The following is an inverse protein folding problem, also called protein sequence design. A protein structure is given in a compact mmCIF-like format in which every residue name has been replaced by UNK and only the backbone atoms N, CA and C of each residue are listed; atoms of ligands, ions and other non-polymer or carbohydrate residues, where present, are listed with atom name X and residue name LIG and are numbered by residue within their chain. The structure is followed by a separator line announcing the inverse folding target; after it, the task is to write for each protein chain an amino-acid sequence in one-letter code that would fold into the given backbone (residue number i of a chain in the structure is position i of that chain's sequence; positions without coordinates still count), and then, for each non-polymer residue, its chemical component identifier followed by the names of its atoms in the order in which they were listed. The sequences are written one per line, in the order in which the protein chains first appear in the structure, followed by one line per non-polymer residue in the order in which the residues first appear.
data_IF_733645889403
#
_entry.id   IF_733645889403
#
_cell.length_a   1.000
_cell.length_b   1.000
_cell.length_c   1.000
_cell.angle_alpha   90.00
_cell.angle_beta   90.00
_cell.angle_gamma   90.00
#
_symmetry.space_group_name_H-M   'P 1'
#
loop_
_entity.id
_entity.type
_entity.pdbx_description
1 polymer ?
#
# COMPACT_ATOMS: atom_id res chain seq x y z
N UNK A 1 -11.39 -8.46 2.90
CA UNK A 1 -10.06 -9.95 1.46
C UNK A 1 -8.88 -8.44 1.90
N UNK A 2 -7.77 -8.98 1.67
CA UNK A 2 -6.62 -8.58 2.03
C UNK A 2 -6.04 -8.33 0.41
N UNK A 3 -5.66 -7.10 0.23
CA UNK A 3 -5.27 -6.31 -1.29
C UNK A 3 -3.72 -5.80 -0.67
N UNK A 4 -2.90 -6.43 -1.68
CA UNK A 4 -1.59 -5.69 -1.82
C UNK A 4 -2.08 -4.22 -3.03
N UNK A 5 -1.67 -3.25 -2.94
CA UNK A 5 -1.38 -2.05 -3.97
C UNK A 5 -0.82 -1.63 -4.42
N UNK A 6 0.03 -1.92 -5.74
CA UNK A 6 1.46 -0.60 -6.13
C UNK A 6 0.43 0.47 -6.42
N UNK A 7 1.55 1.55 -6.37
CA UNK A 7 1.06 3.10 -7.46
C UNK A 7 -0.39 3.83 -6.43
N UNK A 8 0.08 2.86 -5.33
CA UNK A 8 -1.22 3.72 -4.49
C UNK A 8 -1.64 5.25 -3.85
N UNK A 9 -0.19 6.04 -4.19
CA UNK A 9 0.19 7.17 -4.33
C UNK A 9 -0.16 8.17 -5.62
N UNK A 10 -0.42 7.80 -6.55
CA UNK A 10 -0.87 8.41 -7.46
C UNK A 10 -2.88 8.38 -7.89
N UNK A 11 -3.22 9.42 -9.11
CA UNK A 11 -4.23 9.47 -8.84
C UNK A 11 -5.52 8.72 -8.69
N UNK A 12 -5.47 7.42 -9.24
CA UNK A 12 -6.27 6.32 -9.35
C UNK A 12 -5.68 5.53 -8.66
N UNK A 13 -4.46 5.09 -7.68
CA UNK A 13 -4.47 4.48 -6.72
C UNK A 13 -5.25 5.11 -5.03
N UNK A 14 -5.00 6.26 -5.45
CA UNK A 14 -5.72 7.40 -4.22
C UNK A 14 -6.94 7.07 -4.27
N UNK A 15 -7.97 6.73 -5.48
CA UNK A 15 -9.30 6.72 -5.39
C UNK A 15 -9.64 4.95 -4.86
N UNK A 16 -8.70 4.01 -6.11
CA UNK A 16 -9.24 2.92 -4.92
C UNK A 16 -8.94 2.57 -3.80
N UNK A 17 -8.06 3.12 -3.27
CA UNK A 17 -7.90 2.62 -1.76
C UNK A 17 -8.65 3.13 -1.18
N UNK A 18 -9.21 4.36 -1.26
CA UNK A 18 -10.57 5.10 -0.40
C UNK A 18 -11.65 4.14 -0.70
N UNK A 19 -12.08 3.48 -2.40
CA UNK A 19 -13.14 2.76 -2.14
C UNK A 19 -13.00 1.61 -1.56
N UNK A 20 -12.10 0.63 -1.53
CA UNK A 20 -11.89 -0.80 -1.17
C UNK A 20 -11.96 -0.66 0.18
N UNK A 21 -11.15 0.86 0.74
CA UNK A 21 -11.06 0.64 2.71
C UNK A 21 -12.62 0.62 2.79
N UNK A 22 -13.66 1.43 2.42
CA UNK A 22 -15.11 1.90 2.68
C UNK A 22 -15.89 0.46 2.17
N UNK A 23 -15.39 -0.21 1.49
CA UNK A 23 -16.02 -1.80 1.40
C UNK A 23 -15.18 -2.65 2.32
N UNK A 24 -14.56 -2.10 3.30
CA UNK A 24 -14.50 -3.32 4.53
C UNK A 24 -13.09 -3.83 4.21
N UNK A 25 -12.61 -3.63 3.11
CA UNK A 25 -11.27 -4.47 2.59
C UNK A 25 -9.86 -4.74 3.75
N UNK A 26 -9.10 -4.79 4.11
CA UNK A 26 -7.85 -4.47 3.97
C UNK A 26 -6.52 -4.33 3.47
N UNK A 27 -5.99 -3.25 3.22
CA UNK A 27 -5.51 -2.75 2.21
C UNK A 27 -4.15 -3.30 2.72
N UNK A 28 -2.85 -2.87 1.79
CA UNK A 28 -1.56 -2.93 1.95
C UNK A 28 -1.57 -1.84 0.72
N UNK A 29 -0.77 -0.91 1.28
CA UNK A 29 0.09 -0.07 0.67
C UNK A 29 1.46 -0.32 -0.26
N UNK A 30 1.65 -0.88 -1.25
CA UNK A 30 3.40 -0.48 -1.76
C UNK A 30 3.84 0.85 -2.61
N UNK A 31 5.04 1.28 -1.64
CA UNK A 31 5.62 2.61 -1.58
C UNK A 31 6.96 2.35 -2.14
N UNK A 32 7.47 3.18 -3.17
CA UNK A 32 8.54 3.40 -3.33
C UNK A 32 9.56 3.84 -2.50
N UNK A 33 9.27 4.86 -1.68
CA UNK A 33 9.54 6.26 -0.38
C UNK A 33 9.25 5.46 0.70
N UNK A 34 10.24 5.67 1.85
CA UNK A 34 9.81 5.23 3.20
C UNK A 34 8.04 5.53 3.62
N UNK A 35 7.79 4.98 4.79
CA UNK A 35 6.33 5.10 4.84
C UNK A 35 5.95 6.61 5.56
N UNK A 36 4.98 7.15 5.22
CA UNK A 36 4.52 8.43 5.31
C UNK A 36 3.74 7.92 7.16
N UNK A 37 3.86 8.90 7.99
CA UNK A 37 3.36 8.23 9.36
C UNK A 37 1.57 8.03 9.32
N UNK A 38 0.82 8.67 8.02
CA UNK A 38 -0.38 8.98 8.17
C UNK A 38 -1.30 7.58 7.21
N UNK A 39 -0.37 6.60 7.01
CA UNK A 39 -1.11 5.16 6.68
C UNK A 39 -0.55 3.99 6.85
N UNK A 40 -0.68 2.91 6.83
CA UNK A 40 -0.18 1.46 6.73
C UNK A 40 0.26 1.43 5.43
N UNK A 41 1.92 1.08 5.39
CA UNK A 41 2.34 0.91 3.94
C UNK A 41 3.94 0.17 3.86
N UNK A 42 3.88 -1.18 3.25
CA UNK A 42 5.00 -1.41 2.59
C UNK A 42 5.79 -0.82 1.91
N UNK A 43 7.12 -0.47 2.46
CA UNK A 43 8.07 -0.03 1.49
C UNK A 43 8.69 -1.18 0.17
N UNK A 44 8.30 -0.65 -0.94
CA UNK A 44 9.29 -1.55 -1.77
C UNK A 44 10.65 -1.39 -2.07
N UNK A 45 11.86 -2.01 -2.25
CA UNK A 45 12.85 -1.67 -2.34
C UNK A 45 12.93 -2.06 -3.91
N UNK A 46 12.87 -0.86 -4.73
CA UNK A 46 13.08 -0.88 -6.05
C UNK A 46 14.26 -1.58 -6.96
N UNK A 47 15.52 -2.33 -6.14
CA UNK A 47 16.34 -3.29 -6.48
C UNK A 47 16.20 -4.49 -5.62
N UNK A 48 15.59 -4.93 -5.45
CA UNK A 48 15.58 -5.82 -3.97
C UNK A 48 13.93 -7.17 -4.44
N UNK A 49 13.96 -8.39 -4.25
CA UNK A 49 13.26 -8.98 -5.56
C UNK A 49 12.04 -9.43 -4.15
N UNK A 50 12.15 -9.01 -2.80
CA UNK A 50 11.49 -8.97 -1.90
C UNK A 50 10.70 -8.17 -1.25
N UNK A 51 9.30 -8.55 -1.15
CA UNK A 51 8.59 -7.66 -0.38
C UNK A 51 8.54 -8.17 1.11
N UNK A 52 9.09 -7.58 2.16
CA UNK A 52 9.27 -7.57 3.66
C UNK A 52 7.73 -7.37 4.08
N UNK A 53 7.44 -8.80 4.67
CA UNK A 53 5.52 -8.38 5.43
C UNK A 53 5.64 -7.24 6.30
N UNK A 54 4.10 -6.94 6.45
CA UNK A 54 3.65 -6.12 7.50
C UNK A 54 3.77 -6.56 8.15
N UNK A 55 4.72 -5.96 9.65
CA UNK A 55 4.91 -6.22 10.81
C UNK A 55 4.18 -5.25 11.27
N UNK A 56 3.08 -5.25 11.79
CA UNK A 56 1.78 -4.86 12.87
C UNK A 56 2.66 -4.92 14.13
#
# INVERSE_FOLDING_TARGET
MRIVISGSSGLIGRAIVAELSQAGHEITRLVRGGPRADRPATFLDPLGDFLEPLRL
#
